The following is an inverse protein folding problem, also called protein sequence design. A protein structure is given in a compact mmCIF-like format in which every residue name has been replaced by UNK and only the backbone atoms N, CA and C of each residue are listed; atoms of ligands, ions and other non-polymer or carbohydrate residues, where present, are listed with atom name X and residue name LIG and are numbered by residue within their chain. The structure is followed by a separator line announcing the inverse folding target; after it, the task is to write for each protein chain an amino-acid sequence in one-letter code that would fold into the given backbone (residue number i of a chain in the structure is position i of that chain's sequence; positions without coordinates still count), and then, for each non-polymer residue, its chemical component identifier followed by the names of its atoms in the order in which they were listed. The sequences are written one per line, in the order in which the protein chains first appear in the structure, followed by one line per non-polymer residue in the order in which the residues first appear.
data_IF_044471541330
#
_entry.id   IF_044471541330
#
_cell.length_a   1.000
_cell.length_b   1.000
_cell.length_c   1.000
_cell.angle_alpha   90.00
_cell.angle_beta   90.00
_cell.angle_gamma   90.00
#
_symmetry.space_group_name_H-M   'P 1'
#
loop_
_entity.id
_entity.type
_entity.pdbx_description
1 polymer ?
#
# COMPACT_ATOMS: atom_id res chain seq x y z
N UNK A 1 -8.27 -10.27 11.19
CA UNK A 1 -7.82 -9.59 12.01
C UNK A 1 -7.17 -10.41 12.89
N UNK A 2 -6.87 -11.76 13.00
CA UNK A 2 -6.73 -12.41 14.02
C UNK A 2 -4.97 -13.26 13.30
N UNK A 3 -4.56 -12.64 12.63
CA UNK A 3 -2.76 -12.84 12.38
C UNK A 3 -1.52 -11.97 12.31
N UNK A 4 -2.09 -10.96 12.46
CA UNK A 4 -0.69 -10.12 13.03
C UNK A 4 -0.33 -10.13 14.23
N UNK A 5 -1.46 -10.18 15.15
CA UNK A 5 -1.09 -9.76 16.89
C UNK A 5 -0.28 -11.11 17.28
N UNK A 6 0.16 -12.54 16.76
CA UNK A 6 1.26 -13.04 16.85
C UNK A 6 2.64 -12.72 16.46
N UNK A 7 2.76 -12.11 15.67
CA UNK A 7 4.20 -11.60 15.17
C UNK A 7 4.84 -10.48 16.45
N UNK A 8 4.12 -9.92 17.08
CA UNK A 8 4.39 -8.90 18.53
C UNK A 8 4.84 -9.89 19.45
N UNK A 9 4.38 -11.33 19.97
CA UNK A 9 4.26 -11.83 21.11
C UNK A 9 6.04 -12.58 21.05
N UNK A 10 6.05 -13.06 20.20
CA UNK A 10 7.59 -13.41 19.83
C UNK A 10 8.75 -12.72 19.51
N UNK A 11 8.45 -11.77 19.30
CA UNK A 11 9.84 -10.59 19.08
C UNK A 11 9.86 -9.38 20.45
N UNK A 12 9.18 -9.99 21.52
CA UNK A 12 9.90 -9.23 22.88
C UNK A 12 11.67 -9.47 22.99
N UNK A 13 11.96 -8.54 22.42
CA UNK A 13 13.48 -8.15 22.11
C UNK A 13 13.43 -7.03 23.70
N UNK A 14 14.96 -7.24 24.27
CA UNK A 14 15.31 -6.38 25.18
C UNK A 14 15.59 -5.20 24.85
N UNK A 15 15.43 -3.89 25.74
CA UNK A 15 15.08 -2.66 25.51
C UNK A 15 16.76 -1.95 25.44
N UNK A 16 17.78 -2.44 25.05
CA UNK A 16 19.21 -2.64 24.82
C UNK A 16 19.92 -3.13 23.89
N UNK A 17 18.86 -2.90 22.53
CA UNK A 17 19.86 -3.60 21.02
C UNK A 17 19.11 -2.54 19.99
N UNK A 18 19.53 -1.41 19.83
CA UNK A 18 19.27 -0.81 18.51
C UNK A 18 18.14 -1.13 17.27
N UNK A 19 16.94 -0.18 17.58
CA UNK A 19 16.41 -0.08 16.43
C UNK A 19 16.68 0.30 15.04
N UNK A 20 17.78 -0.43 14.34
CA UNK A 20 18.22 -0.25 13.08
C UNK A 20 17.65 -1.56 11.80
N UNK A 21 16.43 -2.02 12.70
CA UNK A 21 15.90 -3.31 11.56
C UNK A 21 14.48 -3.01 11.42
N UNK A 22 14.35 -3.21 12.72
CA UNK A 22 12.48 -2.12 12.24
C UNK A 22 11.92 -1.06 11.98
N UNK A 23 12.89 0.01 11.92
CA UNK A 23 12.79 0.98 10.85
C UNK A 23 12.79 1.08 9.81
N UNK A 24 14.27 -0.05 9.37
CA UNK A 24 14.14 0.12 8.19
C UNK A 24 13.56 -0.70 6.99
N UNK A 25 12.61 -1.93 7.52
CA UNK A 25 11.09 -2.41 7.28
C UNK A 25 9.92 -1.35 6.82
N UNK A 26 9.79 -0.48 8.27
CA UNK A 26 9.07 0.38 8.08
C UNK A 26 9.19 1.31 7.34
N UNK A 27 10.11 2.36 7.15
CA UNK A 27 10.46 3.29 6.08
C UNK A 27 10.62 2.47 4.95
N UNK A 28 11.13 1.47 4.54
CA UNK A 28 10.90 0.75 3.08
C UNK A 28 9.46 0.42 2.56
N UNK A 29 8.24 -0.37 3.58
CA UNK A 29 7.06 0.24 3.63
C UNK A 29 6.50 1.11 3.27
N UNK A 30 6.76 2.53 3.34
CA UNK A 30 6.31 3.84 3.70
C UNK A 30 6.78 3.78 2.12
N UNK A 31 8.06 3.89 1.94
CA UNK A 31 8.69 4.38 0.91
C UNK A 31 8.16 3.81 -0.33
N UNK A 32 7.33 2.38 -0.32
CA UNK A 32 7.02 1.55 -1.33
C UNK A 32 5.32 1.67 -1.39
N UNK A 33 4.82 2.43 -0.22
CA UNK A 33 3.37 3.14 -0.28
C UNK A 33 3.73 4.32 -1.01
N UNK A 34 4.56 5.24 -0.80
CA UNK A 34 4.52 6.28 -1.54
C UNK A 34 4.96 6.16 -3.22
N UNK A 35 6.00 5.02 -3.63
CA UNK A 35 6.05 4.14 -4.77
C UNK A 35 4.33 3.98 -4.90
N UNK A 36 3.68 3.50 -4.61
CA UNK A 36 2.79 2.68 -5.00
C UNK A 36 1.83 3.76 -5.52
N UNK A 37 1.49 4.61 -4.97
CA UNK A 37 0.58 6.05 -5.24
C UNK A 37 1.08 7.05 -6.64
N UNK A 38 2.49 7.04 -6.33
CA UNK A 38 3.37 7.41 -7.53
C UNK A 38 2.84 6.58 -8.96
N UNK A 39 3.33 5.42 -8.63
CA UNK A 39 3.03 4.65 -10.04
C UNK A 39 1.97 4.43 -10.30
N UNK A 40 0.75 4.57 -9.83
CA UNK A 40 -0.67 5.01 -10.18
C UNK A 40 -1.04 6.28 -11.04
N UNK A 41 -0.32 7.13 -11.02
CA UNK A 41 -0.44 8.15 -11.68
C UNK A 41 0.44 8.39 -12.40
N UNK A 42 1.81 7.78 -12.60
CA UNK A 42 2.95 7.76 -13.67
C UNK A 42 3.06 6.25 -14.39
N UNK A 43 2.31 5.13 -14.48
CA UNK A 43 2.72 3.83 -14.52
C UNK A 43 2.40 3.68 -15.91
N UNK A 44 2.20 4.77 -16.92
CA UNK A 44 1.93 4.51 -18.26
C UNK A 44 3.98 4.92 -19.24
N UNK A 45 4.52 5.48 -18.78
CA UNK A 45 5.58 5.69 -19.60
C UNK A 45 6.46 5.03 -18.69
N UNK A 46 7.11 4.94 -17.69
CA UNK A 46 8.55 4.57 -17.18
C UNK A 46 8.51 2.78 -17.30
N UNK A 47 7.39 1.85 -17.49
CA UNK A 47 7.19 0.52 -17.32
C UNK A 47 8.18 -0.34 -18.21
N UNK A 48 8.26 0.48 -19.30
CA UNK A 48 8.66 -0.26 -20.70
C UNK A 48 10.07 0.05 -20.65
N UNK A 49 10.80 0.33 -20.21
CA UNK A 49 12.35 0.16 -20.37
C UNK A 49 13.44 -0.78 -19.98
N UNK A 50 12.59 -1.14 -19.03
CA UNK A 50 13.27 -2.39 -17.85
C UNK A 50 13.17 -3.67 -18.82
N UNK A 51 12.69 -3.96 -19.76
CA UNK A 51 12.41 -5.34 -20.60
C UNK A 51 13.16 -5.31 -22.05
N UNK A 52 14.02 -4.03 -22.12
CA UNK A 52 14.97 -4.33 -23.36
C UNK A 52 16.62 -4.52 -22.65
N UNK A 53 16.83 -5.56 -21.94
CA UNK A 53 18.21 -5.47 -21.77
C UNK A 53 19.02 -6.91 -21.37
N UNK A 54 19.41 -7.55 -22.71
CA UNK A 54 20.23 -8.44 -22.93
C UNK A 54 20.55 -9.33 -24.55
N UNK A 55 21.25 -8.89 -25.08
CA UNK A 55 22.20 -9.44 -26.09
C UNK A 55 23.30 -8.77 -26.45
N UNK A 56 23.69 -8.72 -25.85
CA UNK A 56 25.63 -8.43 -27.08
C UNK A 56 25.49 -8.99 -28.24
N UNK A 57 26.02 -8.40 -28.82
CA UNK A 57 26.71 -8.62 -29.74
C UNK A 57 26.88 -7.07 -30.14
N UNK A 58 28.96 -7.22 -30.77
CA UNK A 58 29.26 -6.25 -31.17
C UNK A 58 29.32 -5.72 -32.77
N UNK A 59 29.21 -4.56 -32.53
CA UNK A 59 29.37 -3.97 -33.96
C UNK A 59 29.64 -2.41 -33.76
N UNK A 60 30.81 -1.98 -33.94
CA UNK A 60 30.96 -0.42 -34.16
C UNK A 60 30.23 -0.34 -35.21
N UNK A 61 29.90 1.17 -35.39
CA UNK A 61 29.39 2.38 -36.28
C UNK A 61 29.66 3.41 -35.56
N UNK A 62 30.48 4.21 -35.92
CA UNK A 62 30.60 5.49 -35.38
C UNK A 62 29.51 6.30 -36.60
N UNK A 63 28.19 6.63 -36.02
CA UNK A 63 27.49 7.75 -36.95
C UNK A 63 27.10 8.94 -35.51
N UNK A 64 27.78 9.66 -35.77
CA UNK A 64 27.12 11.34 -34.92
C UNK A 64 25.96 11.69 -36.02
N UNK A 65 25.11 11.05 -35.33
CA UNK A 65 23.69 11.48 -35.60
C UNK A 65 23.04 13.07 -34.76
N UNK A 66 22.77 13.95 -35.25
CA UNK A 66 22.05 15.39 -34.76
C UNK A 66 21.20 14.84 -34.26
N UNK A 67 20.47 14.16 -32.50
CA UNK A 67 19.44 14.72 -32.42
C UNK A 67 18.56 15.37 -32.49
N UNK A 68 17.55 15.64 -33.62
CA UNK A 68 16.36 16.26 -34.01
C UNK A 68 15.40 15.49 -33.16
N UNK A 69 14.42 15.97 -31.77
CA UNK A 69 13.70 15.45 -31.32
C UNK A 69 12.78 15.36 -32.14
N UNK A 70 12.37 14.23 -33.19
CA UNK A 70 11.04 13.75 -33.98
C UNK A 70 10.13 12.81 -33.67
N UNK A 71 10.30 12.43 -32.46
CA UNK A 71 9.65 11.55 -31.88
C UNK A 71 9.00 11.94 -30.89
N UNK A 72 7.39 12.22 -30.94
CA UNK A 72 6.68 12.79 -29.63
C UNK A 72 6.52 11.57 -28.59
N UNK A 73 5.69 11.47 -28.41
CA UNK A 73 4.89 10.77 -26.84
C UNK A 73 4.68 9.73 -27.56
N UNK A 74 3.49 9.63 -28.83
CA UNK A 74 3.46 8.60 -29.59
C UNK A 74 4.50 7.07 -30.25
N UNK A 75 5.44 7.73 -30.18
CA UNK A 75 6.77 7.06 -31.17
C UNK A 75 7.22 6.00 -30.19
N UNK A 76 6.69 5.96 -29.45
CA UNK A 76 6.56 4.22 -28.81
C UNK A 76 5.43 3.06 -29.58
N UNK A 77 4.24 3.82 -29.86
CA UNK A 77 3.27 2.91 -30.56
C UNK A 77 3.23 3.62 -32.12
N UNK A 78 4.64 2.76 -32.75
CA UNK A 78 4.16 3.08 -34.54
C UNK A 78 2.73 2.53 -34.86
N UNK A 79 3.00 1.06 -34.28
CA UNK A 79 1.29 0.44 -34.70
C UNK A 79 -0.08 0.85 -34.45
N UNK A 80 0.21 1.94 -33.76
CA UNK A 80 -0.86 2.58 -33.37
C UNK A 80 -1.45 4.06 -33.86
N UNK A 81 -2.62 4.73 -33.55
CA UNK A 81 -2.56 6.29 -34.36
C UNK A 81 -3.92 6.60 -33.90
N UNK A 82 -3.89 7.94 -33.76
CA UNK A 82 -5.40 8.75 -33.64
C UNK A 82 -5.63 8.75 -35.09
N UNK A 83 -6.59 8.66 -35.34
CA UNK A 83 -7.39 8.92 -36.81
C UNK A 83 -8.15 10.25 -36.86
N UNK A 84 -8.98 10.43 -35.69
CA UNK A 84 -9.25 11.93 -35.19
C UNK A 84 -9.60 12.28 -33.61
N UNK A 85 -9.01 13.22 -33.94
CA UNK A 85 -9.04 14.04 -32.17
C UNK A 85 -10.19 14.57 -31.97
N UNK A 86 -10.87 14.21 -30.99
CA UNK A 86 -11.89 14.76 -30.04
C UNK A 86 -11.83 16.20 -29.65
N UNK A 87 -12.63 16.50 -29.16
CA UNK A 87 -12.85 17.75 -28.14
C UNK A 87 -11.92 17.59 -27.02
N UNK A 88 -10.75 18.42 -26.44
CA UNK A 88 -10.08 18.51 -25.62
C UNK A 88 -10.32 19.79 -24.67
N UNK A 89 -10.53 20.99 -25.48
CA UNK A 89 -10.97 22.26 -25.17
C UNK A 89 -12.19 22.55 -24.53
N UNK A 90 -12.60 22.42 -22.87
CA UNK A 90 -13.45 22.86 -22.31
C UNK A 90 -14.23 21.37 -22.52
N UNK A 91 -13.36 19.89 -21.61
CA UNK A 91 -14.19 18.59 -22.13
C UNK A 91 -15.32 19.45 -20.45
N UNK A 92 -16.44 18.60 -20.33
CA UNK A 92 -17.47 17.77 -19.53
C UNK A 92 -17.22 17.52 -18.29
N UNK A 93 -16.88 17.66 -17.19
CA UNK A 93 -16.08 16.31 -15.82
C UNK A 93 -17.06 16.73 -15.09
N UNK A 94 -17.53 15.65 -14.24
CA UNK A 94 -18.17 15.45 -12.57
C UNK A 94 -17.16 16.83 -11.55
N UNK A 95 -18.48 17.79 -11.24
CA UNK A 95 -17.78 18.10 -9.76
C UNK A 95 -17.31 17.02 -9.03
N UNK A 96 -15.95 17.61 -8.39
CA UNK A 96 -15.40 16.62 -7.09
C UNK A 96 -15.35 17.35 -5.86
N UNK A 97 -15.75 16.89 -5.42
CA UNK A 97 -15.70 17.84 -3.56
C UNK A 97 -14.24 17.15 -3.01
N UNK A 98 -13.67 18.07 -2.62
CA UNK A 98 -12.58 18.17 -1.41
C UNK A 98 -12.96 18.39 0.04
N UNK A 99 -14.32 18.59 0.13
CA UNK A 99 -14.87 18.75 1.13
C UNK A 99 -14.44 18.17 2.50
N UNK A 100 -13.72 18.25 3.72
CA UNK A 100 -14.00 17.05 4.85
C UNK A 100 -14.66 17.36 5.88
N UNK A 101 -15.96 16.36 5.78
CA UNK A 101 -16.95 16.26 6.73
C UNK A 101 -16.31 15.84 8.41
N UNK A 102 -17.44 16.42 9.21
CA UNK A 102 -16.53 16.05 10.53
C UNK A 102 -16.86 14.48 10.83
N UNK A 103 -17.99 13.88 10.08
CA UNK A 103 -18.44 12.28 9.93
C UNK A 103 -17.03 11.28 9.75
N UNK A 104 -16.12 12.17 8.44
CA UNK A 104 -14.71 11.29 8.02
C UNK A 104 -14.01 11.47 9.24
N UNK A 105 -13.38 12.69 9.51
CA UNK A 105 -12.94 13.02 11.51
C UNK A 105 -13.01 12.00 12.48
N UNK A 106 -14.68 12.13 12.92
CA UNK A 106 -15.47 10.95 14.05
C UNK A 106 -14.94 9.40 13.52
N UNK A 107 -15.00 9.08 12.12
CA UNK A 107 -14.49 7.97 11.64
C UNK A 107 -13.49 7.49 11.50
N UNK A 108 -12.16 7.85 11.44
CA UNK A 108 -10.85 8.22 11.75
C UNK A 108 -10.59 7.87 13.39
N UNK A 109 -11.37 8.91 14.30
CA UNK A 109 -11.34 8.63 15.94
C UNK A 109 -12.01 7.32 16.08
N UNK A 110 -13.16 6.80 15.74
CA UNK A 110 -13.52 5.54 16.17
C UNK A 110 -12.88 4.44 15.91
N UNK A 111 -12.15 4.61 14.59
CA UNK A 111 -11.47 3.42 14.78
C UNK A 111 -9.93 3.18 15.19
N UNK A 112 -9.65 4.74 15.51
CA UNK A 112 -8.11 4.79 16.71
C UNK A 112 -9.10 4.16 17.87
N UNK A 113 -10.05 4.81 18.61
CA UNK A 113 -10.71 4.00 19.59
C UNK A 113 -10.75 2.69 19.95
N UNK A 114 -11.45 2.16 18.74
CA UNK A 114 -11.30 0.72 18.82
C UNK A 114 -10.17 -0.34 18.23
N UNK A 115 -8.92 0.31 18.43
CA UNK A 115 -7.98 -0.17 17.93
C UNK A 115 -7.24 -0.33 19.47
N UNK A 116 -7.42 0.54 20.76
CA UNK A 116 -7.05 0.63 22.16
C UNK A 116 -8.19 0.13 23.09
N UNK A 117 -9.01 -0.59 23.17
CA UNK A 117 -10.30 -1.37 24.05
C UNK A 117 -9.41 -0.88 25.65
N UNK A 118 -10.75 -0.55 26.48
CA UNK A 118 -10.51 -0.64 27.59
C UNK A 118 -10.47 -1.66 28.18
N UNK A 119 -10.15 -2.58 28.77
CA UNK A 119 -10.09 -3.62 29.05
C UNK A 119 -10.78 -3.97 30.90
N UNK A 120 -12.47 -4.14 31.04
CA UNK A 120 -13.22 -3.76 32.30
C UNK A 120 -13.42 -4.87 32.51
N UNK A 121 -12.85 -5.36 33.90
CA UNK A 121 -13.59 -7.11 34.21
C UNK A 121 -14.92 -6.92 34.94
N UNK A 122 -15.79 -8.05 34.43
CA UNK A 122 -17.18 -8.72 35.01
C UNK A 122 -17.14 -8.89 35.93
N UNK A 123 -17.39 -8.11 36.74
CA UNK A 123 -17.25 -8.64 38.39
C UNK A 123 -17.90 -9.76 38.96
N UNK A 124 -19.03 -10.11 38.02
CA UNK A 124 -19.84 -11.25 38.41
C UNK A 124 -19.24 -12.72 37.65
N UNK A 125 -18.51 -12.78 37.00
CA UNK A 125 -18.29 -13.87 36.25
C UNK A 125 -17.02 -14.17 36.97
N UNK A 126 -17.19 -15.13 37.57
CA UNK A 126 -16.22 -15.73 38.26
C UNK A 126 -15.45 -17.47 37.36
N UNK A 127 -16.04 -17.77 36.32
CA UNK A 127 -15.41 -18.99 35.40
C UNK A 127 -15.28 -19.27 33.99
N UNK A 128 -14.49 -19.17 33.55
CA UNK A 128 -14.09 -18.92 32.45
C UNK A 128 -15.26 -19.68 31.10
N UNK A 129 -15.92 -19.42 30.00
CA UNK A 129 -16.32 -19.91 28.95
C UNK A 129 -15.98 -19.78 27.85
N UNK A 130 -16.38 -20.54 26.66
CA UNK A 130 -15.88 -20.29 25.40
C UNK A 130 -16.79 -18.84 24.99
N UNK A 131 -15.76 -17.90 24.21
CA UNK A 131 -16.19 -16.49 23.38
C UNK A 131 -16.12 -15.66 24.93
N UNK A 132 -15.51 -15.92 26.06
CA UNK A 132 -15.17 -15.05 27.10
C UNK A 132 -13.78 -14.23 26.56
N UNK A 133 -13.55 -12.96 27.27
CA UNK A 133 -12.72 -12.36 27.03
C UNK A 133 -11.68 -12.69 28.06
N UNK A 134 -10.41 -13.57 28.45
CA UNK A 134 -9.79 -13.69 29.76
C UNK A 134 -8.55 -12.96 30.18
N UNK A 135 -7.92 -11.47 31.03
CA UNK A 135 -7.16 -11.20 30.86
C UNK A 135 -5.96 -12.46 31.71
N UNK A 136 -5.10 -12.44 31.01
CA UNK A 136 -3.89 -13.53 32.06
C UNK A 136 -2.52 -13.61 31.78
N UNK A 137 -1.49 -13.43 32.79
CA UNK A 137 -0.36 -14.05 32.52
C UNK A 137 -0.11 -15.32 32.69
N UNK A 138 1.01 -15.64 31.66
CA UNK A 138 1.33 -17.02 30.90
C UNK A 138 3.03 -17.08 31.37
N UNK A 139 3.19 -18.35 31.42
CA UNK A 139 5.05 -18.04 30.88
C UNK A 139 5.00 -19.96 30.17
N UNK A 140 5.71 -19.94 29.18
CA UNK A 140 5.83 -21.01 28.84
C UNK A 140 6.92 -21.92 29.15
N UNK A 141 7.38 -23.00 29.51
CA UNK A 141 9.00 -23.56 29.59
C UNK A 141 8.92 -25.00 29.34
N UNK A 142 9.60 -25.33 28.31
CA UNK A 142 10.33 -26.48 27.73
C UNK A 142 11.47 -27.09 28.63
N UNK A 143 11.52 -28.22 28.70
CA UNK A 143 12.03 -28.90 30.11
C UNK A 143 12.18 -28.02 30.87
N UNK A 144 11.51 -27.54 31.66
CA UNK A 144 11.53 -26.34 32.74
C UNK A 144 12.50 -24.61 32.60
N UNK A 145 13.10 -25.09 31.69
CA UNK A 145 13.72 -23.81 31.25
C UNK A 145 12.49 -22.81 30.47
N UNK A 146 12.40 -21.27 30.60
CA UNK A 146 11.62 -20.55 29.85
C UNK A 146 12.02 -20.49 28.93
N UNK A 147 11.45 -19.71 27.48
CA UNK A 147 11.62 -19.62 25.85
C UNK A 147 11.14 -18.25 25.58
N UNK A 148 11.93 -17.56 24.82
CA UNK A 148 11.74 -16.38 24.27
C UNK A 148 10.21 -16.51 23.51
N UNK A 149 9.65 -15.48 23.42
CA UNK A 149 8.23 -15.45 23.19
C UNK A 149 7.31 -16.57 24.24
N UNK A 150 7.73 -17.01 24.90
CA UNK A 150 6.72 -17.93 25.69
C UNK A 150 6.01 -17.24 27.04
N UNK A 151 6.50 -16.03 27.22
CA UNK A 151 5.72 -15.32 28.63
C UNK A 151 4.89 -14.14 28.27
N UNK A 152 4.33 -13.58 28.86
CA UNK A 152 3.26 -12.04 29.05
C UNK A 152 4.52 -10.82 29.53
N UNK A 153 5.42 -11.47 30.33
CA UNK A 153 6.29 -10.44 31.43
C UNK A 153 5.51 -10.15 32.45
N UNK A 154 4.27 -10.69 32.73
CA UNK A 154 3.36 -10.25 34.04
C UNK A 154 2.62 -8.87 33.21
N UNK A 155 2.59 -8.28 32.51
CA UNK A 155 1.74 -7.26 31.68
C UNK A 155 0.17 -7.15 31.35
N UNK A 156 0.10 -8.29 31.67
CA UNK A 156 -1.15 -8.88 31.46
C UNK A 156 -1.16 -9.33 30.06
N UNK A 157 -2.39 -9.94 29.89
CA UNK A 157 -2.64 -10.41 28.13
C UNK A 157 -4.31 -10.66 28.09
N UNK A 158 -4.70 -9.88 27.07
CA UNK A 158 -6.31 -10.15 27.22
C UNK A 158 -6.61 -11.07 26.21
N UNK A 159 -6.73 -12.77 25.72
CA UNK A 159 -7.35 -13.76 25.48
C UNK A 159 -8.92 -14.15 25.52
N UNK A 160 -9.56 -14.08 23.78
CA UNK A 160 -10.77 -14.17 24.10
C UNK A 160 -10.49 -15.83 23.37
N UNK A 161 -11.41 -16.70 24.48
CA UNK A 161 -11.59 -18.33 24.40
C UNK A 161 -12.18 -18.36 23.16
N UNK A 162 -11.38 -19.36 22.23
CA UNK A 162 -12.29 -20.01 20.56
C UNK A 162 -11.51 -18.98 19.79
N UNK A 163 -10.79 -18.08 19.82
CA UNK A 163 -9.90 -17.32 18.64
C UNK A 163 -9.53 -18.16 18.12
N UNK A 164 -8.45 -18.96 18.40
CA UNK A 164 -7.12 -19.67 18.11
C UNK A 164 -6.28 -18.81 17.73
N UNK A 165 -5.62 -18.38 18.53
CA UNK A 165 -4.71 -17.21 18.94
C UNK A 165 -3.32 -17.70 19.46
N UNK A 166 -3.66 -19.07 20.43
CA UNK A 166 -2.56 -19.61 20.59
C UNK A 166 -2.72 -21.31 20.21
N UNK A 167 -1.85 -21.87 20.57
CA UNK A 167 -1.57 -23.26 20.02
C UNK A 167 -2.81 -24.54 20.69
N UNK A 168 -3.28 -25.39 19.52
CA UNK A 168 -4.01 -26.36 19.82
C UNK A 168 -4.22 -26.39 21.83
N UNK A 169 -5.51 -26.65 21.95
CA UNK A 169 -5.40 -26.77 23.66
C UNK A 169 -5.37 -25.91 24.70
N UNK A 170 -4.71 -24.77 24.04
CA UNK A 170 -4.51 -23.23 25.40
C UNK A 170 -5.56 -22.94 25.46
N UNK A 171 -6.80 -22.53 25.05
CA UNK A 171 -8.07 -21.83 24.97
C UNK A 171 -8.95 -23.16 25.79
N UNK A 172 -8.55 -24.01 25.16
CA UNK A 172 -10.13 -25.04 25.77
C UNK A 172 -9.61 -25.89 26.87
N UNK A 173 -8.15 -25.46 27.70
CA UNK A 173 -7.17 -25.81 28.90
C UNK A 173 -8.11 -24.99 30.18
N UNK A 174 -8.64 -23.61 29.51
CA UNK A 174 -8.52 -22.36 30.31
C UNK A 174 -10.32 -22.51 30.88
N UNK A 175 -11.40 -23.22 29.52
CA UNK A 175 -12.44 -23.25 30.10
C UNK A 175 -12.70 -24.35 31.24
N UNK A 176 -13.71 -23.47 32.00
CA UNK A 176 -14.51 -24.14 33.65
C UNK A 176 -13.56 -24.03 34.20
N UNK A 177 -11.90 -23.18 34.17
CA UNK A 177 -11.51 -22.48 35.27
C UNK A 177 -12.39 -21.50 35.67
N UNK A 178 -11.54 -21.00 37.50
CA UNK A 178 -12.20 -20.23 38.13
C UNK A 178 -11.08 -19.00 38.21
N UNK A 179 -11.42 -17.99 37.67
CA UNK A 179 -10.69 -16.45 37.89
C UNK A 179 -9.73 -16.74 39.32
N UNK A 180 -8.73 -16.41 38.98
CA UNK A 180 -8.14 -15.99 39.98
C UNK A 180 -7.03 -17.61 40.75
N UNK A 181 -6.63 -17.95 39.41
CA UNK A 181 -6.57 -19.58 39.37
C UNK A 181 -5.10 -19.56 38.53
N UNK A 182 -4.48 -20.45 39.05
CA UNK A 182 -3.21 -21.03 38.22
C UNK A 182 -2.92 -22.22 38.09
N UNK A 183 -3.17 -22.30 36.65
CA UNK A 183 -3.10 -23.46 35.92
C UNK A 183 -1.65 -23.78 34.89
N UNK A 184 -1.69 -25.60 35.13
CA UNK A 184 -0.44 -25.86 34.07
C UNK A 184 -1.13 -26.71 32.78
N UNK A 185 -0.36 -26.23 31.71
CA UNK A 185 -0.85 -26.41 30.74
C UNK A 185 -0.21 -27.11 30.07
N UNK A 186 0.03 -28.45 29.75
CA UNK A 186 0.81 -29.50 29.16
C UNK A 186 0.46 -28.77 27.89
N UNK A 187 1.33 -29.29 26.54
CA UNK A 187 0.80 -28.76 25.31
C UNK A 187 1.65 -29.17 24.22
N UNK A 188 1.80 -29.72 22.94
CA UNK A 188 2.92 -29.76 22.57
C UNK A 188 2.72 -28.87 20.80
N UNK A 189 3.79 -27.67 20.89
CA UNK A 189 3.89 -27.26 19.57
C UNK A 189 3.38 -28.02 17.98
N UNK A 190 2.42 -27.33 17.45
CA UNK A 190 1.90 -27.93 15.86
C UNK A 190 3.85 -28.49 15.43
N UNK A 191 3.65 -29.21 14.38
CA UNK A 191 4.61 -29.63 13.43
C UNK A 191 3.71 -29.57 11.94
N UNK A 192 4.16 -28.62 10.49
CA UNK A 192 5.33 -27.71 10.86
C UNK A 192 4.70 -26.66 11.89
N UNK A 193 5.42 -25.87 12.61
CA UNK A 193 5.22 -24.01 13.15
C UNK A 193 6.34 -23.79 12.77
N UNK A 194 5.56 -22.59 11.62
CA UNK A 194 6.11 -21.53 11.06
C UNK A 194 6.55 -20.51 12.00
N UNK A 195 6.06 -19.94 12.70
CA UNK A 195 6.75 -18.65 13.40
C UNK A 195 7.94 -19.16 14.12
N UNK A 196 8.12 -20.14 14.70
CA UNK A 196 9.38 -20.87 14.97
C UNK A 196 9.49 -22.15 15.11
N UNK A 197 10.56 -22.63 13.89
CA UNK A 197 10.42 -23.87 13.40
C UNK A 197 11.28 -24.83 14.13
N UNK A 198 12.24 -24.36 15.21
CA UNK A 198 12.83 -24.80 16.23
C UNK A 198 12.11 -25.39 17.31
N UNK A 199 10.97 -24.74 17.30
CA UNK A 199 9.68 -25.29 18.45
C UNK A 199 8.89 -26.29 17.85
N UNK A 200 8.86 -26.50 16.74
CA UNK A 200 7.93 -27.68 16.09
C UNK A 200 7.96 -29.12 16.66
N UNK A 201 6.88 -29.43 17.20
CA UNK A 201 6.23 -30.99 17.42
C UNK A 201 6.82 -31.01 19.05
N UNK A 202 7.38 -29.52 19.72
CA UNK A 202 8.14 -29.48 20.89
C UNK A 202 6.89 -30.00 21.77
N UNK A 203 6.98 -30.41 23.31
CA UNK A 203 6.22 -30.42 24.38
C UNK A 203 6.60 -28.95 25.00
N UNK A 204 5.70 -28.79 25.58
CA UNK A 204 5.68 -27.07 26.29
C UNK A 204 4.79 -27.44 27.78
N UNK A 205 5.43 -26.94 28.64
CA UNK A 205 4.09 -26.18 29.83
C UNK A 205 3.73 -24.86 30.12
N UNK A 206 2.80 -24.36 30.35
CA UNK A 206 2.47 -23.36 30.21
C UNK A 206 2.41 -23.10 31.46
N UNK A 207 2.48 -22.66 32.02
CA UNK A 207 1.61 -21.56 33.57
C UNK A 207 0.81 -20.58 33.17
N UNK A 208 -0.42 -20.64 33.60
CA UNK A 208 -1.31 -19.87 33.20
C UNK A 208 -2.49 -19.41 34.32
N UNK A 209 -1.67 -17.71 34.73
CA UNK A 209 -2.61 -17.21 36.16
C UNK A 209 -3.70 -16.43 34.99
N UNK A 210 -5.08 -16.67 35.66
CA UNK A 210 -6.66 -15.94 35.16
C UNK A 210 -6.28 -15.22 35.94
N UNK A 211 -6.12 -13.57 35.46
CA UNK A 211 -6.59 -12.35 36.74
C UNK A 211 -8.24 -12.00 36.63
N UNK A 212 -8.58 -11.60 35.16
CA UNK A 212 -9.99 -11.67 35.35
C UNK A 212 -11.14 -12.49 34.46
N UNK A 213 -11.83 -12.32 34.06
CA UNK A 213 -13.18 -11.96 32.79
C UNK A 213 -13.25 -10.62 32.20
N UNK A 214 -12.87 -10.11 31.25
CA UNK A 214 -13.17 -8.84 31.00
C UNK A 214 -13.82 -8.53 29.86
N UNK A 215 -14.43 -7.27 29.59
CA UNK A 215 -15.36 -7.11 28.25
C UNK A 215 -14.09 -5.76 27.74
N UNK A 216 -14.42 -5.58 26.42
CA UNK A 216 -13.98 -4.59 25.81
C UNK A 216 -14.47 -3.42 25.85
N UNK A 217 -14.22 -2.58 26.17
CA UNK A 217 -14.81 -0.88 26.47
C UNK A 217 -14.41 -0.32 25.53
N UNK A 218 -15.04 0.49 24.42
CA UNK A 218 -14.74 1.78 23.73
C UNK A 218 -13.98 2.86 24.39
N UNK A 219 -12.82 3.28 24.85
CA UNK A 219 -12.52 4.59 25.28
C UNK A 219 -13.20 5.98 25.33
N UNK A 220 -13.01 6.88 26.26
CA UNK A 220 -13.59 8.04 25.61
C UNK A 220 -12.76 8.81 24.89
N UNK A 221 -13.30 9.24 23.88
CA UNK A 221 -11.74 10.19 23.29
C UNK A 221 -11.87 11.78 24.02
N UNK A 222 -10.44 11.85 24.13
CA UNK A 222 -10.27 13.28 25.36
C UNK A 222 -8.86 13.37 25.19
N UNK A 223 -8.07 14.45 25.93
CA UNK A 223 -6.71 14.71 25.72
C UNK A 223 -6.01 13.64 26.25
N UNK A 224 -6.79 13.07 27.40
CA UNK A 224 -5.77 11.97 28.25
C UNK A 224 -5.35 11.02 26.96
N UNK A 225 -6.39 10.33 26.06
CA UNK A 225 -6.70 9.55 25.27
C UNK A 225 -5.36 9.75 24.15
N UNK A 226 -6.08 10.83 23.72
CA UNK A 226 -5.01 11.44 22.50
C UNK A 226 -3.33 11.73 22.62
N UNK A 227 -3.37 12.21 24.23
CA UNK A 227 -1.59 12.17 24.56
C UNK A 227 -1.14 10.88 24.64
N UNK A 228 -1.80 10.11 24.98
CA UNK A 228 -0.96 8.58 25.19
C UNK A 228 -1.30 7.67 23.85
N UNK A 229 -2.03 7.61 23.07
CA UNK A 229 -2.06 7.04 21.81
C UNK A 229 -1.86 7.36 20.00
N UNK A 230 -1.67 9.12 20.53
CA UNK A 230 -1.56 9.65 19.35
C UNK A 230 -0.18 10.67 19.15
N UNK A 231 0.62 10.96 20.03
CA UNK A 231 1.77 11.64 19.99
C UNK A 231 1.33 13.36 19.86
N UNK A 232 -0.01 13.67 20.02
CA UNK A 232 -0.74 15.05 19.81
C UNK A 232 -0.87 15.82 21.53
N UNK A 233 -0.91 16.69 22.42
CA UNK A 233 -1.06 16.79 23.96
C UNK A 233 -2.68 17.03 24.04
N UNK A 234 -3.48 16.75 22.87
CA UNK A 234 -4.76 17.11 22.54
C UNK A 234 -5.75 16.64 21.90
N UNK A 235 -7.08 16.24 22.10
CA UNK A 235 -7.81 15.88 20.87
C UNK A 235 -8.36 16.44 19.85
N UNK A 236 -8.05 18.08 20.43
CA UNK A 236 -8.37 19.28 19.02
C UNK A 236 -7.15 19.20 18.54
N UNK A 237 -5.62 19.33 18.92
CA UNK A 237 -4.68 19.16 17.88
C UNK A 237 -4.43 17.89 17.26
N UNK A 238 -5.05 16.70 17.59
CA UNK A 238 -5.03 15.74 16.85
C UNK A 238 -6.19 15.89 15.59
N UNK A 239 -7.19 16.03 16.08
CA UNK A 239 -8.61 16.25 15.32
C UNK A 239 -8.28 17.19 13.88
N UNK A 240 -7.75 18.40 14.10
CA UNK A 240 -6.71 19.66 13.02
C UNK A 240 -5.74 18.87 12.01
N UNK A 241 -5.31 17.70 12.75
CA UNK A 241 -3.97 17.13 12.30
C UNK A 241 -4.76 15.71 10.88
N UNK A 242 -5.78 15.63 11.77
CA UNK A 242 -6.20 14.60 10.80
C UNK A 242 -7.39 15.37 9.68
N UNK A 243 -7.77 16.39 9.77
CA UNK A 243 -8.24 17.12 9.27
C UNK A 243 -7.51 17.84 7.85
N UNK A 244 -6.36 18.47 8.53
CA UNK A 244 -5.04 18.86 7.53
C UNK A 244 -4.94 17.28 6.07
N UNK A 245 -4.51 16.21 6.59
CA UNK A 245 -4.29 15.49 6.17
C UNK A 245 -5.51 14.80 5.42
N UNK A 246 -6.26 14.62 5.54
CA UNK A 246 -8.08 14.06 4.97
C UNK A 246 -8.30 15.54 4.17
N UNK A 247 -7.46 16.72 3.98
CA UNK A 247 -8.01 17.79 3.45
C UNK A 247 -6.76 17.35 2.01
N UNK A 248 -5.80 17.41 2.26
CA UNK A 248 -4.73 17.14 1.47
C UNK A 248 -5.06 15.78 0.25
N UNK A 249 -5.30 14.51 0.98
CA UNK A 249 -5.88 13.18 1.02
C UNK A 249 -6.71 13.89 -0.83
N UNK A 250 -7.51 14.12 -0.07
CA UNK A 250 -8.49 14.44 -0.79
C UNK A 250 -8.64 16.01 -2.29
N UNK A 251 -7.53 17.01 -1.75
CA UNK A 251 -7.16 17.64 -3.03
C UNK A 251 -6.30 16.73 -4.04
N UNK A 252 -5.69 15.74 -3.41
CA UNK A 252 -4.68 15.09 -4.43
C UNK A 252 -5.74 14.11 -5.23
N UNK A 253 -6.63 13.32 -4.46
CA UNK A 253 -7.34 12.52 -5.13
C UNK A 253 -7.70 13.28 -6.00
N UNK A 254 -8.19 14.38 -5.99
CA UNK A 254 -9.49 14.89 -6.86
C UNK A 254 -8.86 15.62 -8.29
N UNK A 255 -7.29 15.76 -7.87
CA UNK A 255 -6.49 16.34 -9.31
C UNK A 255 -6.34 14.88 -10.22
N UNK A 256 -6.30 13.66 -9.70
CA UNK A 256 -6.08 12.74 -10.42
C UNK A 256 -7.62 12.39 -10.69
N UNK A 257 -8.37 12.16 -10.14
CA UNK A 257 -10.00 12.08 -10.83
C UNK A 257 -10.22 13.17 -11.65
N UNK A 258 -10.05 14.44 -11.72
CA UNK A 258 -10.25 15.39 -12.56
C UNK A 258 -9.30 15.34 -14.02
N UNK A 259 -8.05 14.77 -13.85
CA UNK A 259 -7.46 14.41 -14.95
C UNK A 259 -7.53 13.16 -15.70
N UNK A 260 -8.18 12.11 -15.16
CA UNK A 260 -8.71 10.95 -15.61
C UNK A 260 -10.05 10.87 -16.30
N UNK A 261 -11.11 12.14 -15.73
CA UNK A 261 -12.54 12.30 -16.29
C UNK A 261 -12.21 13.15 -17.59
N UNK A 262 -11.57 14.12 -17.61
CA UNK A 262 -11.09 14.92 -18.71
C UNK A 262 -10.41 14.27 -19.74
N UNK A 263 -9.41 13.33 -19.94
CA UNK A 263 -8.86 12.53 -20.70
C UNK A 263 -9.89 11.32 -20.92
N UNK A 264 -10.79 10.63 -20.50
CA UNK A 264 -11.84 10.01 -20.60
C UNK A 264 -12.31 10.70 -21.60
N UNK A 265 -12.98 11.84 -21.22
CA UNK A 265 -13.76 12.52 -22.16
C UNK A 265 -13.60 13.14 -23.92
N UNK A 266 -11.91 13.33 -23.56
CA UNK A 266 -11.61 13.60 -24.87
C UNK A 266 -11.37 11.94 -25.97
N UNK A 267 -11.03 11.12 -25.17
CA UNK A 267 -10.54 9.51 -25.41
C UNK A 267 -12.20 9.62 -26.45
N UNK A 268 -13.44 9.61 -25.75
CA UNK A 268 -14.44 9.31 -26.10
C UNK A 268 -15.04 9.49 -27.26
N UNK A 269 -14.72 10.84 -27.28
CA UNK A 269 -14.71 11.71 -28.45
C UNK A 269 -13.81 11.69 -29.86
N UNK A 270 -12.92 10.88 -29.37
CA UNK A 270 -11.61 10.50 -30.51
C UNK A 270 -11.85 9.65 -31.44
N UNK A 271 -11.37 9.43 -32.26
CA UNK A 271 -11.02 7.88 -33.05
C UNK A 271 -9.79 7.21 -32.93
N UNK A 272 -9.59 5.78 -32.74
CA UNK A 272 -8.39 5.49 -32.54
C UNK A 272 -8.58 4.49 -33.77
N UNK A 273 -7.18 3.94 -34.47
CA UNK A 273 -6.63 3.04 -34.52
C UNK A 273 -5.77 2.01 -33.90
N UNK A 274 -5.71 0.97 -33.03
CA UNK A 274 -5.48 0.80 -32.09
C UNK A 274 -4.73 -0.82 -32.91
N UNK A 275 -2.88 -1.07 -32.09
CA UNK A 275 -2.40 -2.33 -32.64
C UNK A 275 -2.41 -3.76 -31.29
N UNK A 276 -3.28 -4.56 -31.60
CA UNK A 276 -3.27 -5.80 -30.69
C UNK A 276 -1.83 -5.87 -29.99
N UNK A 277 -0.84 -5.95 -30.82
CA UNK A 277 0.22 -6.13 -30.39
C UNK A 277 0.89 -5.23 -29.60
N UNK A 278 1.00 -4.33 -29.21
CA UNK A 278 1.17 -3.07 -28.57
C UNK A 278 0.29 -2.84 -27.72
N UNK A 279 -1.12 -3.10 -27.85
CA UNK A 279 -2.17 -3.40 -26.47
C UNK A 279 -1.57 -4.79 -25.54
N UNK A 280 -0.86 -5.71 -26.25
CA UNK A 280 -0.60 -7.07 -25.56
C UNK A 280 0.60 -6.73 -24.66
N UNK A 281 1.04 -6.07 -25.23
CA UNK A 281 2.34 -5.19 -24.71
C UNK A 281 2.63 -4.82 -23.64
N UNK A 282 1.65 -3.80 -23.74
CA UNK A 282 1.15 -3.17 -22.29
C UNK A 282 0.48 -4.09 -21.42
N UNK A 283 -0.63 -4.54 -21.79
CA UNK A 283 -0.92 -6.17 -20.79
C UNK A 283 -0.09 -6.72 -19.99
N UNK A 284 1.08 -7.05 -21.02
CA UNK A 284 1.96 -7.86 -20.74
C UNK A 284 2.92 -7.51 -19.34
N UNK A 285 3.19 -6.24 -19.50
CA UNK A 285 4.05 -4.85 -19.08
C UNK A 285 3.45 -5.06 -17.16
N UNK A 286 1.91 -4.65 -17.30
CA UNK A 286 1.11 -4.90 -16.41
C UNK A 286 1.27 -6.02 -15.33
N UNK A 287 1.36 -6.86 -16.01
CA UNK A 287 1.24 -8.08 -15.59
C UNK A 287 2.74 -8.77 -14.49
N UNK A 288 3.42 -8.15 -15.63
CA UNK A 288 5.02 -8.03 -15.30
C UNK A 288 4.94 -7.46 -13.39
N UNK A 289 4.81 -6.20 -13.82
CA UNK A 289 4.99 -5.46 -12.46
C UNK A 289 4.64 -6.33 -11.54
N UNK A 290 2.85 -6.41 -11.34
CA UNK A 290 2.04 -7.03 -10.34
C UNK A 290 2.83 -8.55 -10.04
N UNK A 291 3.65 -9.43 -10.68
CA UNK A 291 4.40 -10.56 -11.02
C UNK A 291 5.73 -10.05 -9.75
N UNK A 292 6.24 -9.09 -10.12
CA UNK A 292 7.37 -8.06 -9.22
C UNK A 292 6.88 -7.90 -8.12
N UNK A 293 6.38 -7.43 -7.86
CA UNK A 293 5.30 -7.46 -6.52
C UNK A 293 5.02 -9.09 -5.68
N UNK A 294 4.48 -9.29 -6.40
CA UNK A 294 3.71 -10.59 -5.50
C UNK A 294 5.19 -11.55 -5.62
N UNK A 295 6.25 -11.54 -6.37
CA UNK A 295 7.75 -12.08 -5.84
C UNK A 295 8.32 -11.44 -4.86
N UNK A 296 8.53 -10.29 -4.80
CA UNK A 296 8.91 -9.50 -3.38
C UNK A 296 8.02 -9.46 -2.00
N UNK A 297 7.19 -10.53 -2.12
CA UNK A 297 6.13 -10.61 -0.57
C UNK A 297 6.28 -12.42 -0.57
N UNK A 298 7.01 -13.23 -1.73
CA UNK A 298 7.35 -14.34 -1.60
C UNK A 298 6.36 -14.95 -2.17
N UNK A 299 4.89 -14.84 -2.87
CA UNK A 299 3.52 -15.16 -3.35
C UNK A 299 3.96 -15.47 -4.92
N UNK A 300 3.21 -16.28 -5.21
CA UNK A 300 2.61 -16.23 -7.21
C UNK A 300 1.26 -15.14 -7.18
N UNK A 301 1.44 -14.46 -8.40
CA UNK A 301 0.31 -13.68 -8.41
C UNK A 301 -0.89 -13.89 -7.93
N UNK A 302 -1.51 -15.18 -8.37
CA UNK A 302 -2.89 -15.25 -8.23
C UNK A 302 -3.05 -15.73 -6.44
N UNK A 303 -1.93 -15.81 -6.11
CA UNK A 303 -2.14 -16.02 -4.67
C UNK A 303 -1.78 -14.13 -3.80
N UNK A 304 -1.12 -13.83 -4.17
CA UNK A 304 -0.97 -12.43 -4.17
C UNK A 304 -2.16 -11.40 -4.48
N UNK A 305 -3.08 -11.23 -5.51
CA UNK A 305 -4.33 -11.12 -6.18
C UNK A 305 -5.35 -11.43 -5.11
N UNK A 306 -5.50 -12.87 -4.65
CA UNK A 306 -6.70 -12.97 -3.84
C UNK A 306 -6.14 -12.19 -2.07
N UNK A 307 -4.99 -12.67 -1.70
CA UNK A 307 -4.20 -12.32 -0.42
C UNK A 307 -4.74 -10.73 0.10
N UNK A 308 -3.46 -10.37 -0.88
CA UNK A 308 -3.28 -8.28 -0.94
C UNK A 308 -4.39 -7.61 -1.33
N UNK A 309 -5.32 -8.16 -2.14
CA UNK A 309 -6.03 -7.30 -3.38
C UNK A 309 -7.46 -7.63 -2.94
N UNK A 310 -7.70 -8.89 -2.58
CA UNK A 310 -9.11 -9.64 -2.74
C UNK A 310 -9.74 -9.64 -3.96
N UNK A 311 -9.28 -9.78 -4.86
CA UNK A 311 -9.02 -9.47 -6.72
C UNK A 311 -9.08 -11.41 -7.47
N UNK A 312 -10.24 -11.66 -7.94
CA UNK A 312 -9.80 -13.05 -8.83
C UNK A 312 -8.52 -12.65 -9.93
N UNK A 313 -8.39 -13.43 -10.71
CA UNK A 313 -6.90 -13.10 -11.93
C UNK A 313 -8.05 -13.07 -12.74
N UNK A 314 -9.55 -13.66 -13.06
CA UNK A 314 -10.57 -13.13 -14.27
C UNK A 314 -10.25 -11.30 -13.77
N UNK A 315 -10.98 -11.02 -12.73
CA UNK A 315 -10.92 -9.39 -12.62
C UNK A 315 -9.72 -8.98 -12.93
N UNK A 316 -8.36 -9.53 -12.39
CA UNK A 316 -7.27 -8.78 -12.51
C UNK A 316 -6.94 -8.33 -13.86
N UNK A 317 -7.24 -9.56 -14.57
CA UNK A 317 -7.25 -9.94 -16.47
C UNK A 317 -8.06 -8.72 -17.01
N UNK A 318 -9.40 -8.32 -16.68
CA UNK A 318 -10.32 -7.28 -16.76
C UNK A 318 -9.88 -6.42 -17.02
N UNK A 319 -9.30 -5.70 -15.93
CA UNK A 319 -8.69 -4.66 -15.14
C UNK A 319 -7.25 -4.24 -16.08
N UNK A 320 -6.69 -5.39 -16.24
CA UNK A 320 -5.34 -4.35 -16.85
C UNK A 320 -5.93 -4.12 -18.71
N UNK A 321 -6.98 -5.51 -18.91
CA UNK A 321 -7.52 -4.79 -20.30
C UNK A 321 -7.81 -3.72 -20.43
N UNK A 322 -8.46 -3.05 -19.93
CA UNK A 322 -9.31 -1.79 -19.48
C UNK A 322 -8.10 -0.77 -19.65
N UNK A 323 -7.20 -1.06 -18.41
CA UNK A 323 -6.28 0.01 -18.40
C UNK A 323 -5.27 -0.28 -19.34
N UNK A 324 -4.79 -0.96 -20.47
CA UNK A 324 -4.23 -0.88 -21.44
C UNK A 324 -4.86 -0.09 -22.45
N UNK A 325 -6.02 -0.44 -23.04
CA UNK A 325 -6.84 0.24 -23.86
C UNK A 325 -6.70 1.82 -23.56
N UNK A 326 -7.23 2.11 -21.75
CA UNK A 326 -6.79 3.46 -21.98
C UNK A 326 -5.51 3.83 -22.13
N UNK A 327 -4.66 3.57 -21.56
CA UNK A 327 -3.26 4.01 -21.36
C UNK A 327 -3.01 4.45 -23.03
N UNK A 328 -2.53 3.54 -24.23
CA UNK A 328 -2.86 3.45 -25.08
C UNK A 328 -3.51 4.79 -25.97
N UNK A 329 -4.84 4.62 -25.51
CA UNK A 329 -5.28 5.88 -26.28
C UNK A 329 -4.86 7.36 -25.99
N UNK A 330 -4.92 7.13 -24.47
CA UNK A 330 -4.46 8.58 -23.42
C UNK A 330 -3.32 8.90 -24.10
N UNK A 331 -1.95 8.43 -23.99
CA UNK A 331 -0.85 8.61 -24.84
C UNK A 331 -0.55 9.04 -26.36
N UNK A 332 -1.99 8.41 -26.82
CA UNK A 332 -2.08 9.04 -28.43
C UNK A 332 -2.91 10.28 -28.41
N UNK A 333 -3.46 10.42 -27.51
CA UNK A 333 -4.07 12.08 -27.48
C UNK A 333 -3.50 12.83 -26.98
N UNK A 334 -2.88 12.71 -25.57
CA UNK A 334 -2.08 13.48 -25.60
C UNK A 334 -0.69 13.77 -26.05
N UNK A 335 0.24 13.03 -27.29
CA UNK A 335 0.77 13.67 -27.99
C UNK A 335 -0.04 14.21 -29.55
N UNK A 336 -1.29 14.00 -29.93
CA UNK A 336 -2.15 14.47 -30.65
C UNK A 336 -2.02 16.14 -30.06
N UNK A 337 -2.59 16.58 -28.83
CA UNK A 337 -2.84 17.42 -28.18
C UNK A 337 -1.70 18.49 -28.16
N UNK A 338 -0.43 17.70 -27.78
CA UNK A 338 0.88 18.53 -27.43
C UNK A 338 1.39 19.12 -28.72
N UNK A 339 1.02 18.55 -30.02
CA UNK A 339 1.49 18.88 -31.41
C UNK A 339 0.81 20.01 -32.05
N UNK A 340 -0.65 20.12 -31.51
CA UNK A 340 -1.67 20.65 -32.29
C UNK A 340 -1.60 22.44 -31.27
N UNK A 341 -1.11 22.22 -29.99
CA UNK A 341 -0.88 23.29 -29.58
C UNK A 341 0.68 23.40 -29.00
N UNK A 342 1.11 22.90 -29.04
CA UNK A 342 2.78 23.21 -29.58
C UNK A 342 3.38 22.95 -28.02
N UNK A 343 2.49 22.36 -27.25
CA UNK A 343 3.27 22.24 -25.79
C UNK A 343 4.52 21.69 -25.64
N UNK A 344 5.24 22.01 -25.34
CA UNK A 344 7.13 21.39 -25.01
C UNK A 344 7.33 21.54 -23.76
N UNK A 345 8.18 20.86 -23.26
CA UNK A 345 9.29 20.95 -21.71
C UNK A 345 10.34 21.41 -22.06
N UNK A 346 10.94 22.82 -21.66
CA UNK A 346 11.91 23.82 -21.81
C UNK A 346 12.71 23.01 -20.60
N UNK A 347 14.10 23.53 -21.13
CA UNK A 347 15.10 23.19 -19.81
C UNK A 347 14.93 23.30 -18.30
N UNK A 348 14.27 24.37 -17.87
CA UNK A 348 13.94 24.63 -16.41
C UNK A 348 12.74 24.00 -16.19
N UNK A 349 12.06 23.53 -17.12
CA UNK A 349 10.71 22.83 -16.80
C UNK A 349 11.31 21.19 -16.87
N UNK A 350 12.36 20.99 -17.46
CA UNK A 350 13.14 19.54 -17.56
C UNK A 350 13.83 19.40 -16.03
N UNK A 351 14.25 20.08 -15.77
CA UNK A 351 15.67 20.35 -14.52
C UNK A 351 14.67 20.13 -13.38
N UNK A 352 13.60 20.54 -13.71
CA UNK A 352 12.36 20.97 -12.00
C UNK A 352 11.59 19.39 -11.98
N UNK A 353 11.53 19.20 -13.06
CA UNK A 353 10.57 17.84 -13.10
C UNK A 353 11.61 16.62 -12.60
N UNK A 354 12.84 16.88 -13.68
CA UNK A 354 13.53 15.95 -13.41
C UNK A 354 14.02 15.18 -11.76
N UNK A 355 14.11 16.68 -11.25
CA UNK A 355 14.17 16.50 -9.54
C UNK A 355 12.96 16.18 -8.92
N UNK A 356 11.93 16.73 -9.19
CA UNK A 356 10.90 16.16 -8.02
C UNK A 356 10.33 14.31 -8.79
N UNK A 357 10.18 14.25 -9.85
CA UNK A 357 10.71 12.68 -10.71
C UNK A 357 11.69 11.49 -9.43
N UNK A 358 12.99 12.45 -9.40
CA UNK A 358 14.16 11.32 -8.69
C UNK A 358 13.55 11.67 -7.07
N UNK A 359 12.91 12.66 -6.07
CA UNK A 359 12.57 12.46 -4.96
C UNK A 359 11.37 11.65 -4.57
N UNK A 360 10.17 11.77 -5.86
CA UNK A 360 9.39 11.30 -6.01
C UNK A 360 9.60 9.19 -5.45
N UNK A 361 10.21 9.26 -6.67
CA UNK A 361 10.44 7.46 -7.20
C UNK A 361 12.20 7.38 -5.55
N UNK A 362 12.55 8.41 -4.94
CA UNK A 362 13.40 7.96 -4.30
C UNK A 362 15.15 7.74 -4.65
N UNK A 363 15.39 8.02 -5.89
CA UNK A 363 16.22 8.07 -6.33
C UNK A 363 17.79 8.90 -5.81
N UNK A 364 18.45 8.22 -5.58
CA UNK A 364 19.79 9.19 -4.72
C UNK A 364 20.33 10.33 -4.96
N UNK A 365 20.00 10.86 -6.42
CA UNK A 365 19.83 12.20 -7.22
C UNK A 365 19.29 12.20 -8.56
N UNK A 366 19.23 13.59 -9.23
CA UNK A 366 18.40 13.58 -10.63
C UNK A 366 18.84 12.88 -11.67
N UNK A 367 20.49 13.46 -11.54
CA UNK A 367 21.18 12.58 -13.04
C UNK A 367 21.19 10.70 -12.45
N UNK A 368 21.10 10.24 -11.36
CA UNK A 368 21.22 8.95 -11.16
C UNK A 368 19.58 8.11 -11.40
N UNK A 369 18.53 9.11 -11.60
CA UNK A 369 17.46 8.95 -12.17
C UNK A 369 17.85 8.88 -13.71
N UNK A 370 18.27 10.05 -14.12
CA UNK A 370 18.46 9.61 -15.57
C UNK A 370 19.06 9.09 -16.44
N UNK A 371 20.17 8.62 -15.83
CA UNK A 371 20.75 7.30 -16.09
C UNK A 371 20.26 5.84 -16.40
N UNK A 372 19.28 6.05 -15.06
CA UNK A 372 18.53 4.70 -15.30
C UNK A 372 17.62 4.36 -16.73
N UNK A 373 16.88 6.13 -15.92
CA UNK A 373 15.53 6.02 -17.37
C UNK A 373 15.89 6.66 -18.25
N UNK A 374 16.64 7.33 -19.00
CA UNK A 374 16.66 8.14 -19.76
C UNK A 374 16.68 9.79 -19.79
N UNK A 375 17.22 10.27 -20.33
CA UNK A 375 16.19 11.83 -20.62
C UNK A 375 15.16 11.84 -21.38
N UNK A 376 15.23 11.40 -22.84
CA UNK A 376 13.84 11.11 -23.91
C UNK A 376 12.73 10.77 -23.16
N UNK A 377 12.88 9.46 -21.96
CA UNK A 377 11.88 9.18 -21.20
C UNK A 377 10.96 10.08 -20.25
N UNK A 378 12.08 10.69 -19.33
CA UNK A 378 12.00 11.70 -18.67
C UNK A 378 11.08 12.97 -19.14
N UNK A 379 11.60 13.26 -20.22
CA UNK A 379 10.77 14.45 -20.94
C UNK A 379 9.86 14.31 -21.47
N UNK A 380 9.83 12.72 -22.12
CA UNK A 380 8.09 12.42 -22.26
C UNK A 380 7.00 12.41 -21.14
N UNK A 381 7.49 11.93 -20.20
CA UNK A 381 6.68 11.88 -18.82
C UNK A 381 6.41 13.54 -18.57
N UNK A 382 6.99 14.31 -18.60
CA UNK A 382 6.83 15.58 -18.10
C UNK A 382 6.28 16.62 -19.42
N UNK A 383 6.46 15.95 -20.21
CA UNK A 383 5.38 16.26 -22.02
C UNK A 383 3.43 15.88 -20.97
N UNK A 384 3.81 14.42 -20.71
CA UNK A 384 2.43 13.82 -21.24
C UNK A 384 1.86 14.64 -19.29
N UNK A 385 2.31 14.79 -18.23
CA UNK A 385 2.02 15.75 -17.81
C UNK A 385 0.68 16.75 -17.76
N UNK A 386 2.18 17.98 -18.76
CA UNK A 386 2.16 18.87 -18.80
C UNK A 386 0.92 19.08 -19.78
N UNK A 387 0.51 17.86 -20.83
CA UNK A 387 -0.83 18.30 -21.96
C UNK A 387 -1.59 17.52 -20.61
N UNK A 388 -1.57 16.82 -20.24
CA UNK A 388 -2.97 16.36 -19.11
C UNK A 388 -3.78 17.43 -18.41
N UNK A 389 -2.50 18.28 -17.95
CA UNK A 389 -2.66 19.65 -16.92
C UNK A 389 -3.44 20.65 -18.12
N UNK A 390 -3.07 20.82 -19.12
CA UNK A 390 -3.48 22.06 -19.94
C UNK A 390 -5.19 21.54 -20.66
N UNK A 391 -5.42 20.18 -20.31
CA UNK A 391 -6.93 19.90 -20.64
C UNK A 391 -7.28 19.93 -19.32
N UNK A 392 -7.36 19.72 -18.51
CA UNK A 392 -8.04 19.92 -16.83
C UNK A 392 -8.00 21.04 -16.45
N UNK A 393 -7.42 21.59 -16.65
CA UNK A 393 -6.92 23.24 -16.19
C UNK A 393 -8.34 23.98 -17.22
N UNK A 394 -8.77 23.53 -18.44
CA UNK A 394 -9.80 24.02 -19.27
C UNK A 394 -10.87 23.69 -19.20
N UNK A 395 -11.12 22.04 -18.48
CA UNK A 395 -12.33 21.88 -18.33
C UNK A 395 -13.43 22.24 -17.34
N UNK A 396 -14.70 21.94 -17.95
CA UNK A 396 -15.43 22.38 -17.01
C UNK A 396 -16.51 21.11 -16.24
N UNK A 397 -16.90 21.93 -14.99
CA UNK A 397 -17.41 21.27 -13.90
C UNK A 397 -18.53 21.16 -14.05
N UNK A 398 -19.11 20.43 -13.61
CA UNK A 398 -20.81 20.27 -14.16
C UNK A 398 -21.71 19.56 -12.76
#
# INVERSE_FOLDING_TARGET
MGREMWYGVVTGGNADTEPEQDSFFEEEKEIMKKRWIAVLALSGLLALTAACGTNTDTAENENTAEDTAEGGIAAEYPGSSITRLGKYDGVEIAAVSTEVTDEEIQAQIDNLLASYPDSVPIEDKTVVESGDIVNIDFVGRLDGEEFEGGSSGGEGFDLEIGSGSFIDGFEDGLIGKEVGTTVDLPLTFPDPYTPNPDLAGQDVVFEVTIHAIVEHVTPEWNDEFASEHTGYDTAAAYEESLRESLQQQKEESAVSQRQYEAMQAVIADSEFECSEEELQSLRDSRTQEYETYASYYGLELDDFLLQAMQMTREDFDSEVETWADFQLKCTLAVDAIAKAENITVSEEEYETGLQQLADDYGAESPEVFEEEYGRSTVENSLLYDKTVEFVTDRAVEM
#
